data_IF_129236070142
#
_entry.id   IF_129236070142
#
_cell.length_a   1.000
_cell.length_b   1.000
_cell.length_c   1.000
_cell.angle_alpha   90.00
_cell.angle_beta   90.00
_cell.angle_gamma   90.00
#
_symmetry.space_group_name_H-M   'P 1'
#
loop_
_entity.id
_entity.type
_entity.pdbx_description
1 polymer ?
#
# COMPACT_ATOMS: atom_id res chain seq x y z
N UNK A 1 13.06 28.50 -1.91
CA UNK A 1 13.87 27.69 -1.32
C UNK A 1 12.84 27.28 0.01
N UNK A 2 11.94 26.78 -0.09
CA UNK A 2 10.72 26.17 0.90
C UNK A 2 11.21 25.27 1.99
N UNK A 3 11.34 25.43 2.94
CA UNK A 3 12.11 23.96 3.93
C UNK A 3 10.93 23.36 4.17
N UNK A 4 10.94 21.92 3.93
CA UNK A 4 10.10 20.51 4.47
C UNK A 4 10.52 20.55 5.81
N UNK A 5 8.84 20.15 6.71
CA UNK A 5 8.76 19.79 7.84
C UNK A 5 9.63 18.75 8.12
N UNK A 6 10.33 18.92 9.60
CA UNK A 6 11.41 18.28 10.18
C UNK A 6 10.35 16.43 10.21
N UNK A 7 11.12 15.76 9.25
CA UNK A 7 10.97 14.27 9.23
C UNK A 7 10.38 13.62 7.55
N UNK A 8 10.61 14.77 7.07
CA UNK A 8 10.28 14.23 5.26
C UNK A 8 11.43 14.39 5.10
N UNK A 9 11.54 12.70 4.74
CA UNK A 9 12.86 12.55 3.85
C UNK A 9 12.68 13.26 2.58
N UNK A 10 13.08 13.63 1.69
CA UNK A 10 13.44 14.20 0.11
C UNK A 10 13.68 12.95 -0.35
N UNK A 11 12.78 12.82 -1.18
CA UNK A 11 12.68 11.58 -2.55
C UNK A 11 12.40 9.92 -1.65
N UNK A 12 12.13 9.85 -0.75
CA UNK A 12 11.84 8.30 -0.07
C UNK A 12 10.59 7.76 -1.00
N UNK A 13 11.27 7.02 -2.06
CA UNK A 13 10.42 6.03 -2.70
C UNK A 13 11.23 4.61 -3.09
N UNK A 14 11.20 3.85 -1.66
CA UNK A 14 11.03 2.80 -2.02
C UNK A 14 10.49 2.05 -3.31
N UNK A 15 11.60 1.30 -4.33
CA UNK A 15 11.04 -0.05 -5.24
C UNK A 15 10.16 -0.83 -5.32
N UNK A 16 10.67 -1.38 -3.82
CA UNK A 16 9.76 -2.76 -3.48
C UNK A 16 9.42 -2.47 -1.82
N UNK A 17 8.63 -2.99 -1.68
CA UNK A 17 8.08 -3.15 -0.43
C UNK A 17 7.88 -4.64 -0.08
N UNK A 18 8.14 -5.34 0.83
CA UNK A 18 8.12 -7.11 1.69
C UNK A 18 7.29 -6.78 2.41
N UNK A 19 6.62 -8.13 2.43
CA UNK A 19 5.65 -8.74 3.57
C UNK A 19 5.98 -9.95 3.63
N UNK A 20 6.76 -10.11 5.04
CA UNK A 20 6.22 -11.89 5.41
C UNK A 20 5.27 -11.81 6.29
N UNK A 21 4.72 -12.87 5.36
CA UNK A 21 3.14 -13.37 5.57
C UNK A 21 3.35 -15.03 6.31
N UNK A 22 2.37 -15.68 7.06
CA UNK A 22 2.19 -17.32 7.19
C UNK A 22 3.02 -18.28 6.37
N UNK A 23 2.68 -17.78 4.82
CA UNK A 23 2.85 -18.75 3.97
C UNK A 23 3.78 -19.04 3.20
N UNK A 24 4.27 -17.61 3.35
CA UNK A 24 5.94 -17.43 2.66
C UNK A 24 6.28 -15.82 2.58
N UNK A 25 6.97 -15.30 1.40
CA UNK A 25 7.27 -13.90 1.38
C UNK A 25 6.69 -13.43 0.16
N UNK A 26 6.16 -12.04 0.32
CA UNK A 26 5.71 -11.21 -0.93
C UNK A 26 6.73 -9.85 -0.72
N UNK A 27 7.39 -9.72 -2.48
CA UNK A 27 7.41 -8.63 -2.82
C UNK A 27 6.90 -7.61 -3.34
N UNK A 28 6.40 -7.08 -3.65
CA UNK A 28 5.65 -5.80 -4.13
C UNK A 28 6.43 -4.93 -4.62
N UNK A 29 6.57 -4.67 -5.92
CA UNK A 29 7.41 -3.66 -6.86
C UNK A 29 6.29 -2.28 -6.98
N UNK A 30 7.08 -1.02 -6.40
CA UNK A 30 6.21 0.09 -6.68
C UNK A 30 6.36 0.56 -7.65
N UNK A 31 4.95 1.30 -8.18
CA UNK A 31 4.75 1.89 -9.09
C UNK A 31 4.54 3.56 -9.29
N UNK A 32 5.92 4.21 -9.09
CA UNK A 32 5.78 6.09 -8.75
C UNK A 32 5.47 6.91 -9.40
N UNK A 33 5.67 6.64 -10.30
CA UNK A 33 5.63 7.30 -11.87
C UNK A 33 3.82 7.08 -11.99
N UNK A 34 3.01 6.14 -11.58
CA UNK A 34 1.78 6.31 -11.80
C UNK A 34 1.05 6.46 -10.95
N UNK A 35 1.24 5.83 -9.73
CA UNK A 35 0.26 6.02 -8.52
C UNK A 35 1.47 6.92 -6.87
N UNK A 36 1.75 7.79 -7.36
CA UNK A 36 2.87 8.23 -6.46
C UNK A 36 2.22 8.08 -4.73
N UNK A 37 1.02 8.94 -4.81
CA UNK A 37 0.07 9.52 -3.48
C UNK A 37 -0.14 7.90 -2.58
N UNK A 38 -0.48 6.81 -3.43
CA UNK A 38 -0.58 5.45 -3.18
C UNK A 38 0.18 4.80 -3.04
N UNK A 39 1.84 4.83 -3.85
CA UNK A 39 2.73 3.96 -3.49
C UNK A 39 3.23 4.50 -2.06
N UNK A 40 3.43 6.44 -2.00
CA UNK A 40 3.94 6.56 -0.65
C UNK A 40 2.64 6.43 0.44
N UNK A 41 1.64 6.27 0.52
CA UNK A 41 0.66 5.34 1.23
C UNK A 41 1.12 3.91 1.82
N UNK A 42 1.28 3.15 0.86
CA UNK A 42 1.61 1.95 1.33
C UNK A 42 2.80 1.70 1.93
N UNK A 43 3.81 2.50 1.67
CA UNK A 43 5.08 2.05 1.95
C UNK A 43 5.41 2.88 2.96
N UNK A 44 4.67 3.99 3.26
CA UNK A 44 5.00 4.49 4.93
C UNK A 44 4.14 3.64 5.84
N UNK A 45 2.92 3.42 5.59
CA UNK A 45 1.77 2.30 6.02
C UNK A 45 2.65 0.93 6.76
N UNK A 46 3.43 0.29 5.75
CA UNK A 46 4.38 -0.32 5.96
C UNK A 46 5.50 -0.65 6.91
N UNK A 47 5.85 0.95 6.29
CA UNK A 47 7.40 1.25 7.21
C UNK A 47 6.69 1.46 8.87
N UNK A 48 6.03 1.50 9.01
CA UNK A 48 5.40 1.99 10.52
C UNK A 48 4.81 0.86 10.79
N UNK A 49 4.66 -0.08 10.36
CA UNK A 49 4.36 -1.70 10.93
C UNK A 49 2.66 -1.77 10.54
N UNK A 50 1.95 -1.00 10.14
CA UNK A 50 0.49 -0.63 10.20
C UNK A 50 0.08 -1.97 9.50
N UNK A 51 0.77 -2.61 8.67
CA UNK A 51 0.57 -4.28 8.39
C UNK A 51 1.28 -5.27 9.44
N UNK A 52 1.83 -5.18 10.33
CA UNK A 52 1.98 -6.03 10.75
C UNK A 52 0.68 -6.79 11.68
N UNK A 53 0.64 -7.98 11.70
CA UNK A 53 -0.25 -9.07 11.98
C UNK A 53 -1.58 -8.71 12.15
N UNK A 54 -1.67 -7.88 10.44
CA UNK A 54 -3.25 -7.25 9.48
C UNK A 54 -3.31 -9.35 8.91
N UNK A 55 -4.48 -9.87 8.67
CA UNK A 55 -5.08 -10.81 7.58
C UNK A 55 -5.10 -10.58 6.46
N UNK A 56 -5.40 -11.21 5.33
CA UNK A 56 -6.09 -11.39 4.06
C UNK A 56 -7.67 -11.85 4.46
N UNK A 57 -8.56 -10.95 5.13
CA UNK A 57 -9.81 -10.69 5.45
C UNK A 57 -10.57 -11.26 4.55
N UNK A 58 -10.05 -10.88 3.02
CA UNK A 58 -11.26 -12.30 2.37
C UNK A 58 -9.89 -12.38 0.64
N UNK A 59 -10.27 -13.83 0.07
CA UNK A 59 -9.64 -14.56 -0.58
C UNK A 59 -10.67 -15.25 -1.40
N UNK A 60 -10.03 -15.01 -2.51
CA UNK A 60 -11.88 -15.24 -3.77
C UNK A 60 -10.33 -16.11 -4.75
N UNK A 61 -11.07 -17.79 -4.91
CA UNK A 61 -10.27 -18.15 -5.59
C UNK A 61 -10.52 -17.47 -7.44
N UNK A 62 -9.49 -17.51 -8.52
CA UNK A 62 -9.40 -17.10 -9.42
C UNK A 62 -9.88 -15.58 -9.63
N UNK A 63 -9.42 -14.91 -8.47
CA UNK A 63 -10.34 -12.96 -8.56
C UNK A 63 -8.98 -12.53 -7.97
N UNK A 64 -8.84 -12.69 -6.43
CA UNK A 64 -7.76 -11.48 -5.44
C UNK A 64 -7.93 -12.18 -4.54
N UNK A 65 -7.00 -11.51 -3.90
CA UNK A 65 -6.94 -11.39 -2.29
C UNK A 65 -7.08 -9.87 -1.92
N UNK A 66 -7.52 -9.86 -0.41
CA UNK A 66 -7.68 -8.20 -0.42
C UNK A 66 -7.31 -8.73 1.15
N UNK A 67 -6.53 -7.52 1.93
CA UNK A 67 -5.93 -7.35 2.89
C UNK A 67 -5.91 -5.85 3.89
N UNK A 68 -4.98 -5.46 4.54
CA UNK A 68 -4.31 -4.35 5.25
C UNK A 68 -5.71 -3.72 5.94
N UNK A 69 -6.24 -4.52 6.31
CA UNK A 69 -7.41 -3.89 7.63
C UNK A 69 -7.13 -4.41 8.51
N UNK A 70 -6.32 -3.41 9.78
CA UNK A 70 -6.01 -3.95 11.22
C UNK A 70 -6.65 -4.24 12.07
N UNK A 71 -8.27 -4.24 11.21
CA UNK A 71 -9.41 -4.63 12.37
C UNK A 71 -9.88 -6.04 11.77
N UNK A 72 -9.53 -7.13 10.77
CA UNK A 72 -9.74 -7.74 9.44
C UNK A 72 -11.17 -7.74 9.06
N UNK A 73 -12.03 -6.75 9.76
CA UNK A 73 -13.61 -7.02 9.35
C UNK A 73 -13.63 -6.41 7.47
N UNK A 74 -12.74 -5.69 7.06
CA UNK A 74 -13.02 -5.17 5.47
C UNK A 74 -13.45 -3.94 5.55
N UNK A 75 -13.73 -3.59 6.62
CA UNK A 75 -14.62 -2.20 7.11
C UNK A 75 -13.52 -0.87 7.90
N UNK A 76 -12.50 -1.60 8.02
CA UNK A 76 -11.85 -0.64 8.93
C UNK A 76 -10.60 -0.01 7.97
N UNK A 77 -9.61 0.50 8.52
CA UNK A 77 -8.38 0.95 7.71
C UNK A 77 -8.36 2.42 7.78
N UNK A 78 -6.90 2.85 7.64
CA UNK A 78 -7.26 4.71 7.38
C UNK A 78 -5.75 4.35 6.60
N UNK A 79 -5.42 5.71 6.03
CA UNK A 79 -4.17 5.94 5.43
C UNK A 79 -3.75 7.17 6.00
N UNK A 80 -2.16 7.79 5.11
CA UNK A 80 -1.25 8.36 6.11
C UNK A 80 -2.10 9.91 6.00
N UNK A 81 -3.36 9.83 4.86
CA UNK A 81 -3.64 11.37 4.90
C UNK A 81 -5.44 11.82 5.31
N UNK A 82 -5.51 10.16 6.24
CA UNK A 82 -6.44 10.36 6.76
C UNK A 82 -8.17 9.44 6.17
N UNK A 83 -9.29 9.42 6.16
CA UNK A 83 -10.02 8.57 6.18
C UNK A 83 -9.97 7.95 4.67
N UNK A 84 -10.05 9.07 4.06
CA UNK A 84 -9.97 8.86 2.11
C UNK A 84 -8.66 9.58 1.43
N UNK A 85 -8.34 9.28 0.42
CA UNK A 85 -7.87 10.13 -0.66
C UNK A 85 -8.01 9.80 -1.94
N UNK A 86 -7.63 10.64 -3.16
CA UNK A 86 -7.99 11.17 -3.80
C UNK A 86 -7.46 9.52 -5.35
N UNK A 87 -8.45 9.17 -5.81
CA UNK A 87 -7.66 7.95 -7.03
C UNK A 87 -6.84 8.30 -7.77
N UNK A 88 -5.73 7.12 -8.39
CA UNK A 88 -4.79 7.43 -9.42
C UNK A 88 -5.17 6.47 -10.33
N UNK A 89 -6.34 6.45 -11.21
CA UNK A 89 -6.24 5.68 -12.23
C UNK A 89 -5.50 6.43 -13.89
N UNK A 90 -4.85 5.38 -14.25
CA UNK A 90 -3.98 5.63 -15.20
C UNK A 90 -4.58 4.51 -16.45
N UNK A 91 -4.86 5.27 -17.89
CA UNK A 91 -5.79 4.08 -18.82
C UNK A 91 -4.30 3.42 -19.21
N UNK A 92 -2.91 3.12 -19.26
CA UNK A 92 -1.81 2.63 -19.48
C UNK A 92 -1.60 1.09 -18.45
N UNK A 93 -2.61 1.48 -16.97
CA UNK A 93 -2.17 0.21 -16.09
C UNK A 93 -3.51 -0.06 -15.63
N UNK A 94 -3.45 -1.77 -16.68
CA UNK A 94 -4.63 -2.35 -16.89
C UNK A 94 -4.99 -3.58 -15.70
N UNK A 95 -6.06 -4.19 -15.76
CA UNK A 95 -5.83 -5.49 -15.01
C UNK A 95 -5.24 -6.78 -15.92
N UNK A 96 -4.12 -6.84 -16.38
CA UNK A 96 -3.84 -7.51 -17.21
C UNK A 96 -3.79 -9.28 -16.85
N UNK A 97 -3.33 -9.63 -15.75
CA UNK A 97 -3.48 -11.05 -14.91
C UNK A 97 -4.72 -11.93 -15.05
N UNK A 98 -4.83 -12.94 -15.65
CA UNK A 98 -5.78 -14.10 -15.06
C UNK A 98 -5.90 -14.61 -13.47
#
# INVERSE_FOLDING_TARGET
MSMLPAGAKPDWRPPFVIMETTMGTITFEMYWDHAPRTCRNFSELAHRGYYNNTVFHRIIPDFMIQGGDPTGTGRGGTSIYGPVFEDEINEEMKHTGK
#
